data_IF_331087334836
#
_entry.id   IF_331087334836
#
_cell.length_a   1.000
_cell.length_b   1.000
_cell.length_c   1.000
_cell.angle_alpha   90.00
_cell.angle_beta   90.00
_cell.angle_gamma   90.00
#
_symmetry.space_group_name_H-M   'P 1'
#
loop_
_entity.id
_entity.type
_entity.pdbx_description
1 polymer ?
#
# COMPACT_ATOMS: atom_id res chain seq x y z
N UNK A 1 14.73 -11.19 -16.92
CA UNK A 1 14.32 -10.96 -15.65
C UNK A 1 13.39 -12.04 -15.21
N UNK A 2 13.26 -12.56 -13.72
CA UNK A 2 12.76 -14.39 -13.65
C UNK A 2 11.59 -14.23 -13.59
N UNK A 3 11.12 -15.21 -13.77
CA UNK A 3 9.39 -15.26 -13.54
C UNK A 3 9.03 -14.73 -12.41
N UNK A 4 9.42 -14.69 -11.01
CA UNK A 4 9.08 -14.59 -10.30
C UNK A 4 8.74 -13.17 -10.08
N UNK A 5 9.73 -12.61 -10.31
CA UNK A 5 10.00 -10.92 -10.72
C UNK A 5 8.95 -10.32 -11.56
N UNK A 6 8.68 -10.67 -12.55
CA UNK A 6 7.76 -10.60 -13.47
C UNK A 6 6.71 -10.94 -13.08
N UNK A 7 5.98 -12.14 -12.32
CA UNK A 7 4.68 -11.80 -11.83
C UNK A 7 4.89 -10.73 -10.75
N UNK A 8 5.53 -10.49 -9.49
CA UNK A 8 4.94 -9.62 -8.79
C UNK A 8 4.59 -8.33 -9.33
N UNK A 9 5.91 -7.82 -10.67
CA UNK A 9 5.49 -6.74 -11.06
C UNK A 9 4.28 -6.55 -12.18
N UNK A 10 3.51 -7.66 -12.28
CA UNK A 10 2.37 -7.89 -13.16
C UNK A 10 1.14 -7.53 -11.98
N UNK A 11 1.53 -8.18 -10.63
CA UNK A 11 0.62 -7.75 -9.26
C UNK A 11 0.44 -6.21 -9.06
N UNK A 12 1.93 -5.71 -8.83
CA UNK A 12 1.60 -4.58 -8.61
C UNK A 12 1.13 -3.28 -9.68
N UNK A 13 1.39 -3.82 -10.76
CA UNK A 13 0.56 -3.12 -12.23
C UNK A 13 -1.01 -3.34 -11.86
N UNK A 14 -1.29 -4.40 -11.82
CA UNK A 14 -2.91 -4.45 -12.13
C UNK A 14 -3.41 -4.21 -10.76
N UNK A 15 -2.87 -4.17 -9.37
CA UNK A 15 -3.37 -3.25 -8.26
C UNK A 15 -3.97 -1.80 -8.46
N UNK A 16 -2.48 -1.30 -9.27
CA UNK A 16 -2.69 0.08 -9.49
C UNK A 16 -3.57 0.43 -10.56
N UNK A 17 -3.27 -0.44 -11.95
CA UNK A 17 -4.80 0.13 -12.41
C UNK A 17 -6.20 -0.29 -11.90
N UNK A 18 -6.51 -0.97 -10.89
CA UNK A 18 -7.89 -1.10 -10.76
C UNK A 18 -7.99 -0.28 -9.72
N UNK A 19 -7.47 0.25 -8.65
CA UNK A 19 -7.22 1.05 -7.92
C UNK A 19 -7.45 2.67 -8.15
N UNK A 20 -6.79 2.70 -9.35
CA UNK A 20 -6.92 3.74 -10.20
C UNK A 20 -8.17 4.01 -10.42
N UNK A 21 -8.51 2.93 -11.54
CA UNK A 21 -9.95 2.83 -11.95
C UNK A 21 -11.35 3.36 -10.90
N UNK A 22 -11.49 2.55 -9.77
CA UNK A 22 -12.44 2.88 -8.68
C UNK A 22 -11.81 4.29 -8.48
N UNK A 23 -11.11 4.47 -7.90
CA UNK A 23 -10.77 5.89 -7.60
C UNK A 23 -11.12 7.11 -8.57
N UNK A 24 -11.04 7.19 -9.68
CA UNK A 24 -12.05 7.49 -10.91
C UNK A 24 -13.14 7.74 -11.13
N UNK A 25 -13.64 6.74 -10.23
CA UNK A 25 -15.23 7.02 -10.39
C UNK A 25 -16.04 7.18 -9.29
N UNK A 26 -15.36 8.08 -8.21
CA UNK A 26 -15.43 8.31 -7.01
C UNK A 26 -16.28 9.85 -7.57
N UNK A 27 -17.78 10.15 -6.80
CA UNK A 27 -18.47 11.42 -7.15
C UNK A 27 -17.87 12.21 -6.35
N UNK A 28 -17.30 13.34 -6.45
CA UNK A 28 -17.52 14.81 -5.83
C UNK A 28 -17.87 14.49 -3.97
N UNK A 29 -18.75 14.36 -4.10
CA UNK A 29 -19.47 13.72 -2.47
C UNK A 29 -19.43 12.68 -1.81
N UNK A 30 -19.25 11.71 -2.94
CA UNK A 30 -18.36 9.94 -2.14
C UNK A 30 -17.20 10.15 -1.05
N UNK A 31 -16.43 11.30 -1.85
CA UNK A 31 -14.99 11.26 -0.88
C UNK A 31 -14.94 11.60 0.47
N UNK A 32 -15.99 11.94 1.10
CA UNK A 32 -16.51 12.86 2.48
C UNK A 32 -17.33 11.35 2.95
N UNK A 33 -17.82 10.59 2.00
CA UNK A 33 -18.38 9.18 3.13
C UNK A 33 -17.43 8.40 4.25
N UNK A 34 -18.06 8.75 5.40
CA UNK A 34 -17.11 8.06 6.32
C UNK A 34 -17.17 6.36 6.19
N UNK A 35 -15.85 5.45 5.91
CA UNK A 35 -15.79 3.96 5.39
C UNK A 35 -15.46 3.17 6.58
N UNK A 36 -14.39 3.64 7.85
CA UNK A 36 -14.31 3.14 8.88
C UNK A 36 -14.54 3.79 9.97
N UNK A 37 -15.62 3.23 10.91
CA UNK A 37 -15.94 4.31 12.39
C UNK A 37 -14.50 4.02 13.30
N UNK A 38 -13.74 3.19 13.29
CA UNK A 38 -12.80 2.83 14.57
C UNK A 38 -11.72 2.58 13.68
N UNK A 39 -10.20 3.06 14.31
CA UNK A 39 -10.48 3.77 15.81
C UNK A 39 -10.72 5.32 15.94
N UNK A 40 -10.49 5.24 14.48
CA UNK A 40 -11.41 7.10 14.34
C UNK A 40 -12.07 7.15 12.62
N UNK A 41 -12.86 8.08 12.57
CA UNK A 41 -13.43 8.27 11.49
C UNK A 41 -12.14 8.16 10.35
N UNK A 42 -12.50 7.87 9.59
CA UNK A 42 -11.91 7.23 7.80
C UNK A 42 -12.97 7.29 6.84
N UNK A 43 -12.47 8.94 6.27
CA UNK A 43 -13.05 9.41 4.81
C UNK A 43 -12.94 7.80 3.35
N UNK A 44 -13.47 7.85 2.55
CA UNK A 44 -12.71 7.21 1.24
C UNK A 44 -11.55 7.82 1.00
N UNK A 45 -11.54 9.55 0.77
CA UNK A 45 -10.26 10.38 0.85
C UNK A 45 -9.29 9.85 1.77
N UNK A 46 -9.50 9.71 2.79
CA UNK A 46 -8.57 9.04 3.85
C UNK A 46 -7.93 7.65 3.64
N UNK A 47 -8.45 6.80 3.27
CA UNK A 47 -8.38 5.67 2.65
C UNK A 47 -7.63 5.70 1.39
N UNK A 48 -7.47 6.89 0.76
CA UNK A 48 -6.51 6.98 -0.67
C UNK A 48 -5.24 7.53 -0.04
N UNK A 49 -5.53 8.41 1.14
CA UNK A 49 -4.07 8.83 1.67
C UNK A 49 -3.39 7.53 2.31
N UNK A 50 -4.39 6.28 2.92
CA UNK A 50 -3.80 5.06 3.52
C UNK A 50 -2.81 4.57 2.78
N UNK A 51 -3.58 4.56 1.90
CA UNK A 51 -2.90 3.71 0.32
C UNK A 51 -1.89 4.38 0.17
N UNK A 52 -1.28 5.47 -0.20
CA UNK A 52 -0.20 6.56 -0.27
C UNK A 52 0.84 6.18 0.75
N UNK A 53 0.80 6.29 1.77
CA UNK A 53 1.44 6.22 3.22
C UNK A 53 2.14 5.00 3.26
N UNK A 54 1.25 3.77 2.85
CA UNK A 54 1.25 2.55 2.91
C UNK A 54 2.19 2.16 2.38
N UNK A 55 1.81 2.41 0.82
CA UNK A 55 3.11 1.96 -0.08
C UNK A 55 4.51 2.59 -0.26
N UNK A 56 4.67 3.85 0.61
CA UNK A 56 5.82 4.39 0.88
C UNK A 56 6.42 3.77 2.11
N UNK A 57 5.70 3.37 3.31
CA UNK A 57 5.90 2.73 4.47
C UNK A 57 6.19 1.25 4.20
N UNK A 58 5.85 0.90 3.38
CA UNK A 58 6.03 -1.00 3.47
C UNK A 58 7.32 -1.07 2.59
N UNK A 59 7.16 -0.19 0.74
CA UNK A 59 8.47 -0.11 -0.09
C UNK A 59 9.91 -0.16 1.07
N UNK A 60 9.91 0.95 2.20
CA UNK A 60 11.15 1.56 2.75
C UNK A 60 11.38 0.03 3.86
N UNK A 61 10.33 -0.09 4.67
CA UNK A 61 11.04 -1.39 5.38
C UNK A 61 10.93 -2.71 4.19
N UNK A 62 10.19 -3.34 3.08
CA UNK A 62 11.39 -4.45 2.18
C UNK A 62 12.14 -3.54 1.62
N UNK A 63 12.45 -2.69 1.27
CA UNK A 63 14.17 -2.31 0.85
C UNK A 63 15.02 -2.53 2.26
N UNK A 64 14.67 -2.44 3.48
CA UNK A 64 15.80 -2.51 4.68
C UNK A 64 15.82 -4.55 4.27
N UNK A 65 14.86 -4.58 4.23
CA UNK A 65 15.06 -6.70 4.56
C UNK A 65 15.89 -7.02 3.56
N UNK A 66 15.49 -6.53 1.80
CA UNK A 66 16.60 -6.39 1.31
C UNK A 66 17.86 -5.99 1.14
N UNK A 67 18.05 -5.62 2.32
CA UNK A 67 19.70 -4.61 2.43
C UNK A 67 20.19 -5.16 3.42
N UNK A 68 19.52 -6.91 3.89
CA UNK A 68 19.83 -7.67 5.01
C UNK A 68 19.34 -7.45 6.72
N UNK A 69 18.50 -5.91 6.51
CA UNK A 69 17.74 -5.78 8.19
C UNK A 69 16.84 -6.94 8.51
N UNK A 70 16.46 -6.44 9.69
CA UNK A 70 15.08 -7.33 9.95
C UNK A 70 13.77 -6.75 9.83
N UNK A 71 13.54 -5.53 8.75
CA UNK A 71 12.30 -5.24 8.86
C UNK A 71 11.56 -4.46 9.71
N UNK A 72 10.25 -4.67 9.74
CA UNK A 72 9.41 -3.62 10.95
C UNK A 72 9.80 -4.06 12.18
N UNK A 73 9.72 -2.95 13.43
CA UNK A 73 9.97 -3.46 14.56
C UNK A 73 9.24 -4.38 15.63
N UNK A 74 9.35 -5.24 16.26
CA UNK A 74 8.46 -5.94 16.97
C UNK A 74 7.24 -5.17 17.78
N UNK A 75 6.30 -5.05 18.01
CA UNK A 75 5.19 -4.61 18.49
C UNK A 75 5.07 -2.91 17.71
N UNK A 76 5.11 -2.68 15.97
CA UNK A 76 4.95 -2.31 15.03
C UNK A 76 3.56 -1.71 15.56
N UNK A 77 3.15 0.00 15.90
CA UNK A 77 1.71 0.43 16.72
C UNK A 77 1.08 0.82 14.97
N UNK A 78 0.20 0.09 14.32
CA UNK A 78 -0.33 0.54 13.16
C UNK A 78 -1.12 2.05 13.47
N UNK A 79 -1.70 2.27 14.15
CA UNK A 79 -2.72 3.28 14.69
C UNK A 79 -2.20 4.52 14.83
N UNK A 80 -0.96 4.44 15.45
CA UNK A 80 -0.13 5.86 16.04
C UNK A 80 0.71 6.00 14.67
N UNK A 81 0.73 5.08 13.60
CA UNK A 81 1.72 5.73 12.00
C UNK A 81 0.61 5.68 11.43
N UNK A 82 -0.53 5.37 11.36
CA UNK A 82 -1.65 5.91 10.60
C UNK A 82 -2.28 7.26 10.56
N UNK A 83 -2.29 7.18 11.75
CA UNK A 83 -2.64 8.84 12.20
C UNK A 83 -1.75 10.07 12.37
N UNK A 84 -0.76 9.36 12.07
CA UNK A 84 0.54 10.56 12.00
C UNK A 84 0.40 10.59 10.53
N UNK A 85 0.52 9.95 9.52
CA UNK A 85 0.47 9.77 8.27
C UNK A 85 -1.28 10.54 7.49
N UNK A 86 -1.98 10.18 8.27
CA UNK A 86 -3.22 10.93 8.17
C UNK A 86 -2.76 12.71 8.33
N UNK A 87 -2.66 12.71 9.28
CA UNK A 87 -2.35 14.43 9.40
C UNK A 87 -0.85 14.81 9.08
N UNK A 88 -0.07 14.05 7.90
CA UNK A 88 0.89 14.45 7.33
C UNK A 88 0.05 14.69 5.82
N UNK A 89 -0.83 14.02 5.25
CA UNK A 89 -1.28 13.97 4.05
C UNK A 89 -2.90 14.96 4.26
N UNK A 90 -3.26 15.72 5.41
CA UNK A 90 -4.25 16.23 5.34
C UNK A 90 -4.14 17.61 4.59
N UNK A 91 -5.38 17.82 4.01
CA UNK A 91 -6.08 18.89 2.86
C UNK A 91 -5.27 18.64 1.62
N UNK A 92 -4.24 17.99 1.63
CA UNK A 92 -3.97 17.45 -0.20
C UNK A 92 -5.21 16.65 -0.79
N UNK A 93 -5.59 17.38 -2.19
CA UNK A 93 -6.75 16.68 -2.84
C UNK A 93 -6.73 15.40 -3.13
N UNK A 94 -7.85 14.66 -3.28
CA UNK A 94 -8.08 13.44 -3.99
C UNK A 94 -7.13 13.01 -4.92
N UNK A 95 -7.26 14.03 -6.14
CA UNK A 95 -6.75 14.11 -7.24
C UNK A 95 -4.68 13.99 -7.30
N UNK A 96 -4.55 15.04 -6.46
CA UNK A 96 -3.25 15.26 -5.95
C UNK A 96 -2.19 13.82 -5.49
N UNK A 97 -3.24 13.12 -4.54
CA UNK A 97 -3.02 11.72 -3.17
C UNK A 97 -3.03 10.77 -4.73
N UNK A 98 -4.12 10.67 -6.04
CA UNK A 98 -4.23 9.51 -6.41
C UNK A 98 -2.53 9.88 -7.88
N UNK A 99 -2.01 11.10 -8.11
CA UNK A 99 -0.59 11.34 -8.55
C UNK A 99 0.48 10.70 -7.98
N UNK A 100 0.31 11.26 -6.80
CA UNK A 100 1.75 10.73 -6.03
C UNK A 100 1.28 9.15 -5.32
N UNK A 101 -0.07 8.69 -5.34
CA UNK A 101 0.00 7.01 -5.22
C UNK A 101 0.70 6.28 -6.44
N UNK A 102 0.15 6.59 -7.54
CA UNK A 102 0.80 6.30 -9.31
C UNK A 102 2.59 6.77 -9.15
N UNK A 103 2.83 7.45 -8.52
CA UNK A 103 4.49 8.08 -8.51
C UNK A 103 4.95 6.95 -7.72
N UNK A 104 4.44 6.81 -6.28
CA UNK A 104 5.31 5.64 -5.20
C UNK A 104 4.99 4.39 -5.76
N UNK A 105 4.13 3.81 -6.41
CA UNK A 105 3.77 2.65 -6.70
C UNK A 105 4.70 2.30 -8.27
N UNK A 106 5.01 3.56 -8.88
CA UNK A 106 5.94 3.19 -10.13
C UNK A 106 7.65 3.41 -9.16
N UNK A 107 8.06 3.54 -8.29
CA UNK A 107 9.13 3.71 -7.40
C UNK A 107 8.92 2.09 -6.84
N UNK A 108 7.98 1.49 -6.16
CA UNK A 108 8.10 0.01 -6.00
C UNK A 108 8.52 -0.77 -6.83
N UNK A 109 7.23 -0.56 -8.53
CA UNK A 109 7.81 -1.34 -9.73
C UNK A 109 9.59 -1.71 -9.73
N UNK A 110 9.67 -0.31 -10.17
CA UNK A 110 11.10 -0.12 -10.42
C UNK A 110 12.24 -0.38 -9.66
N UNK A 111 12.09 -0.40 -8.12
CA UNK A 111 12.91 -1.45 -7.63
C UNK A 111 12.43 -2.53 -7.49
N UNK A 112 11.42 -3.24 -7.53
CA UNK A 112 11.15 -5.11 -7.44
C UNK A 112 11.79 -5.28 -8.70
N UNK A 113 12.08 -4.24 -10.02
CA UNK A 113 12.84 -4.71 -10.61
C UNK A 113 14.35 -4.98 -10.88
N UNK A 114 14.74 -4.17 -10.13
CA UNK A 114 16.42 -4.03 -9.45
C UNK A 114 16.41 -5.02 -8.90
N UNK A 115 15.71 -5.86 -8.18
CA UNK A 115 16.19 -6.82 -7.14
C UNK A 115 17.00 -8.24 -7.96
N UNK A 116 17.80 -8.48 -7.47
CA UNK A 116 18.05 -10.07 -7.42
C UNK A 116 17.40 -11.17 -7.52
N UNK A 117 17.34 -12.17 -8.23
CA UNK A 117 16.51 -13.47 -7.63
C UNK A 117 16.83 -14.06 -6.17
N UNK A 118 17.86 -14.40 -5.72
CA UNK A 118 18.35 -14.14 -4.42
C UNK A 118 17.86 -13.25 -3.19
N UNK A 119 17.21 -12.39 -4.02
CA UNK A 119 16.71 -11.34 -2.69
C UNK A 119 15.62 -11.20 -2.04
N UNK A 120 14.48 -12.32 -2.98
CA UNK A 120 13.29 -12.80 -2.50
C UNK A 120 13.31 -13.50 -1.56
N UNK A 121 14.29 -14.74 -1.31
CA UNK A 121 14.44 -15.42 -0.58
C UNK A 121 14.78 -14.77 1.33
N UNK A 122 14.94 -13.43 1.07
CA UNK A 122 15.48 -13.26 2.30
C UNK A 122 14.05 -12.84 3.46
N UNK A 123 14.11 -12.68 4.34
CA UNK A 123 13.31 -13.24 6.19
C UNK A 123 13.43 -11.88 5.95
N UNK A 124 12.27 -11.30 6.77
CA UNK A 124 12.21 -10.32 7.13
C UNK A 124 10.55 -10.04 7.68
N UNK A 125 10.73 -9.35 8.99
CA UNK A 125 9.12 -9.04 9.73
C UNK A 125 8.40 -8.03 8.64
N UNK A 126 7.31 -8.41 8.05
CA UNK A 126 5.95 -7.96 7.74
C UNK A 126 5.20 -7.14 9.03
N UNK A 127 5.02 -5.64 8.50
CA UNK A 127 4.12 -5.47 10.30
C UNK A 127 3.26 -6.51 10.43
N UNK A 128 2.08 -7.01 9.76
CA UNK A 128 0.75 -7.18 10.08
C UNK A 128 1.03 -8.64 10.03
N UNK A 129 2.18 -8.78 9.28
CA UNK A 129 2.45 -10.89 8.89
C UNK A 129 3.22 -11.55 9.63
N UNK A 130 3.94 -10.95 10.41
CA UNK A 130 5.19 -11.05 11.45
C UNK A 130 6.19 -11.61 9.97
N UNK A 131 7.02 -12.76 10.25
CA UNK A 131 8.24 -12.60 9.71
C UNK A 131 7.72 -13.54 8.35
N UNK A 132 8.34 -12.94 7.23
CA UNK A 132 7.76 -13.45 5.84
C UNK A 132 9.03 -13.20 4.67
N UNK A 133 9.03 -13.94 4.18
CA UNK A 133 10.16 -13.90 2.64
C UNK A 133 9.61 -12.03 2.03
N UNK A 134 10.92 -11.62 1.52
CA UNK A 134 10.47 -10.86 0.62
C UNK A 134 9.83 -10.51 -0.55
N UNK A 135 9.60 -11.94 -1.15
CA UNK A 135 8.75 -12.34 -2.45
C UNK A 135 6.94 -12.14 -1.88
N UNK A 136 6.76 -12.53 -0.39
CA UNK A 136 5.50 -12.52 0.43
C UNK A 136 5.24 -11.35 0.84
N UNK A 137 6.22 -10.56 1.26
CA UNK A 137 6.27 -9.30 1.99
C UNK A 137 5.34 -8.08 0.13
N UNK A 138 6.60 -8.61 -0.58
CA UNK A 138 6.10 -7.61 -1.96
C UNK A 138 4.70 -7.94 -2.88
N UNK A 139 4.01 -9.35 -2.67
CA UNK A 139 2.96 -9.83 -2.62
C UNK A 139 1.80 -8.54 -1.82
N UNK A 140 2.26 -8.36 -0.49
CA UNK A 140 1.21 -8.41 0.45
C UNK A 140 0.99 -6.62 0.44
N UNK A 141 1.77 -5.99 -0.16
CA UNK A 141 1.81 -4.75 -0.64
C UNK A 141 0.37 -4.46 -1.60
N UNK A 142 0.14 -5.49 -3.15
CA UNK A 142 -0.95 -5.18 -3.57
C UNK A 142 -1.97 -5.81 -2.69
N UNK A 143 -1.74 -6.93 -2.04
CA UNK A 143 -3.47 -7.94 -1.24
C UNK A 143 -3.73 -6.65 -0.51
N UNK A 144 -3.21 -6.06 0.16
CA UNK A 144 -3.70 -5.13 0.97
C UNK A 144 -4.46 -4.22 0.43
N UNK A 145 -3.97 -3.27 -0.94
CA UNK A 145 -4.78 -2.68 -1.78
C UNK A 145 -5.96 -3.26 -1.67
N UNK A 146 -6.07 -4.42 -2.42
CA UNK A 146 -7.07 -5.02 -2.66
C UNK A 146 -8.14 -5.39 -1.62
N UNK A 147 -7.67 -5.76 -0.46
CA UNK A 147 -8.55 -6.00 0.42
C UNK A 147 -9.45 -4.82 1.20
N UNK A 148 -8.38 -3.47 1.32
CA UNK A 148 -9.65 -1.95 0.96
C UNK A 148 -10.55 -1.68 0.08
N UNK A 149 -10.18 -2.10 -0.89
CA UNK A 149 -10.88 -1.90 -2.11
C UNK A 149 -12.11 -2.35 -2.36
N UNK A 150 -12.08 -3.55 -1.62
CA UNK A 150 -13.45 -4.62 -1.24
C UNK A 150 -14.37 -3.79 -0.71
N UNK A 151 -13.50 -3.11 1.02
CA UNK A 151 -14.48 -2.67 2.01
C UNK A 151 -15.24 -1.16 1.42
N UNK A 152 -14.23 -0.65 0.84
CA UNK A 152 -14.81 0.90 -0.11
C UNK A 152 -16.07 0.29 -1.21
N UNK A 153 -15.76 -0.38 -2.17
CA UNK A 153 -17.37 -0.79 -2.78
C UNK A 153 -18.25 -1.10 -2.38
N UNK A 154 -17.63 -1.95 -1.24
CA UNK A 154 -19.55 -2.34 -0.40
C UNK A 154 -20.00 -0.93 0.95
N UNK A 155 -18.83 -0.36 1.26
CA UNK A 155 -19.32 0.95 1.58
C UNK A 155 -20.17 2.43 0.63
N UNK A 156 -19.59 2.29 -0.77
CA UNK A 156 -20.49 2.95 -1.77
C UNK A 156 -21.66 2.09 -2.54
N UNK A 157 -22.16 0.90 -1.85
CA UNK A 157 -23.42 0.00 -2.63
C UNK A 157 -22.88 -0.29 -3.95
N UNK A 158 -21.99 -1.32 -3.75
CA UNK A 158 -21.40 -2.12 -4.83
C UNK A 158 -22.64 -3.01 -5.53
#
# INVERSE_FOLDING_TARGET
MSPRREELIAQLQKGLAKTLAIFSSITPAQWNVVLYEKPYPWTVRDLLAHFLSSEEGLLQIAQNIAAGGLGASEGFDYDAYNAAELRRLAGIPPERLMEDLKAARQRTIDWVASLKEEDLDRVGRHPALGEVTLEIFINAIYGHQLLHMRDLMNALGG
#
